data_IF_403737361535
#
_entry.id   IF_403737361535
#
_cell.length_a   1.000
_cell.length_b   1.000
_cell.length_c   1.000
_cell.angle_alpha   90.00
_cell.angle_beta   90.00
_cell.angle_gamma   90.00
#
_symmetry.space_group_name_H-M   'P 1'
#
loop_
_entity.id
_entity.type
_entity.pdbx_description
1 polymer ?
#
# COMPACT_ATOMS: atom_id res chain seq x y z
N UNK A 1 6.79 -3.70 -3.54
CA UNK A 1 5.94 -4.96 -3.16
C UNK A 1 5.91 -6.05 -2.44
N UNK A 2 5.03 -6.28 -1.51
CA UNK A 2 4.95 -7.14 -0.60
C UNK A 2 4.12 -8.01 -0.44
N UNK A 3 4.23 -9.01 0.20
CA UNK A 3 2.89 -10.19 0.82
C UNK A 3 2.13 -8.99 2.21
N UNK A 4 0.73 -9.13 2.40
CA UNK A 4 0.16 -8.49 3.14
C UNK A 4 0.19 -9.21 4.08
N UNK A 5 0.93 -8.85 5.22
CA UNK A 5 1.19 -9.89 6.27
C UNK A 5 1.59 -8.57 7.35
N UNK A 6 1.13 -8.99 9.00
CA UNK A 6 1.16 -8.17 9.88
C UNK A 6 3.05 -7.96 10.24
N UNK A 7 3.87 -8.50 9.70
CA UNK A 7 5.16 -8.40 9.83
C UNK A 7 5.74 -7.15 9.03
N UNK A 8 5.11 -7.13 7.43
CA UNK A 8 5.36 -6.14 6.52
C UNK A 8 4.71 -5.14 6.69
N UNK A 9 4.01 -4.68 7.87
CA UNK A 9 3.47 -3.22 8.83
C UNK A 9 2.66 -2.18 7.89
N UNK A 10 1.88 -2.85 6.54
CA UNK A 10 1.61 -1.89 5.76
C UNK A 10 0.55 -1.15 6.24
N UNK A 11 -0.26 -1.56 6.97
CA UNK A 11 -1.05 -0.38 7.41
C UNK A 11 -0.97 0.49 8.45
N UNK A 12 0.68 0.38 9.04
CA UNK A 12 1.05 1.06 9.69
C UNK A 12 1.54 2.19 8.88
N UNK A 13 2.63 2.00 7.79
CA UNK A 13 2.77 3.34 6.74
C UNK A 13 1.86 3.93 6.25
N UNK A 14 0.57 3.39 6.18
CA UNK A 14 -0.65 4.64 5.58
C UNK A 14 -0.99 5.01 6.55
N UNK A 15 -1.02 4.83 7.92
CA UNK A 15 -1.43 5.53 8.71
C UNK A 15 -0.49 6.52 9.17
N UNK A 16 0.87 6.77 8.80
CA UNK A 16 1.65 7.46 9.21
C UNK A 16 1.47 8.28 8.11
N UNK A 17 1.69 7.93 7.10
CA UNK A 17 1.68 8.96 5.90
C UNK A 17 0.21 9.83 6.16
N UNK A 18 -0.85 8.89 6.06
CA UNK A 18 -2.10 9.62 6.57
C UNK A 18 -2.16 10.74 7.25
N UNK A 19 -1.73 11.03 8.62
CA UNK A 19 -0.87 11.99 9.72
C UNK A 19 -0.14 13.05 9.10
N UNK A 20 0.62 12.87 8.01
CA UNK A 20 1.41 13.88 7.61
C UNK A 20 0.63 14.50 6.60
N UNK A 21 -0.07 15.79 6.93
CA UNK A 21 -0.52 17.05 5.73
C UNK A 21 0.62 16.68 4.69
N UNK A 22 1.75 17.54 5.54
CA UNK A 22 2.73 17.66 4.39
C UNK A 22 3.49 16.72 3.34
N UNK A 23 3.35 15.71 3.92
CA UNK A 23 3.47 14.61 2.75
C UNK A 23 2.50 14.07 1.85
N UNK A 24 1.29 14.92 1.92
CA UNK A 24 -0.40 14.05 1.54
C UNK A 24 0.28 15.16 0.19
N UNK A 25 0.37 16.30 0.38
CA UNK A 25 0.61 17.73 -0.54
C UNK A 25 1.43 17.59 -1.09
N UNK A 26 2.80 16.75 -1.02
CA UNK A 26 4.05 16.95 -1.67
C UNK A 26 3.91 15.32 -2.56
N UNK A 27 3.59 14.16 -2.29
CA UNK A 27 3.25 12.77 -2.81
C UNK A 27 2.27 12.02 -2.46
N UNK A 28 1.53 11.29 -3.44
CA UNK A 28 0.56 10.35 -3.71
C UNK A 28 1.29 9.11 -3.24
N UNK A 29 0.42 8.22 -2.39
CA UNK A 29 1.06 7.40 -1.60
C UNK A 29 0.35 5.85 -2.56
N UNK A 30 1.58 5.30 -3.57
CA UNK A 30 1.11 3.85 -3.91
C UNK A 30 1.68 2.37 -3.00
N UNK A 31 0.41 1.53 -3.23
CA UNK A 31 0.75 0.63 -2.65
C UNK A 31 0.68 -1.03 -3.37
N UNK A 32 1.45 -1.64 -3.45
CA UNK A 32 1.53 -2.97 -4.03
C UNK A 32 1.31 -3.90 -3.25
N UNK A 33 0.69 -4.20 -2.78
CA UNK A 33 0.66 -5.63 -1.84
C UNK A 33 -0.84 -6.28 -1.42
N UNK A 34 -0.56 -7.80 -1.26
CA UNK A 34 -1.94 -8.54 -0.77
C UNK A 34 -2.81 -8.52 -2.13
N UNK A 35 -4.39 -8.88 -1.17
CA UNK A 35 -5.46 -8.85 -2.56
C UNK A 35 -6.20 -7.27 -1.75
N UNK A 36 -7.21 -7.11 -2.24
CA UNK A 36 -7.96 -5.74 -2.05
C UNK A 36 -9.43 -6.23 -2.00
N UNK A 37 -9.17 -7.51 -1.94
CA UNK A 37 -10.81 -8.05 -1.26
C UNK A 37 -10.34 -9.23 -0.67
N UNK A 38 -11.60 -9.19 0.45
CA UNK A 38 -11.03 -9.80 1.78
C UNK A 38 -11.79 -11.39 1.65
N UNK A 39 -12.64 -11.57 0.27
CA UNK A 39 -13.02 -12.89 -0.13
C UNK A 39 -11.66 -13.72 -1.09
N UNK A 40 -10.75 -13.21 -1.14
CA UNK A 40 -9.68 -13.65 -1.80
C UNK A 40 -8.96 -13.85 -1.30
N UNK A 41 -8.63 -13.87 0.03
CA UNK A 41 -7.91 -14.59 1.25
C UNK A 41 -8.60 -15.84 2.39
N UNK A 42 -8.05 -16.68 2.31
CA UNK A 42 -8.53 -17.69 3.70
C UNK A 42 -7.33 -17.59 5.17
N UNK A 43 -6.33 -16.46 4.58
CA UNK A 43 -5.47 -16.14 5.87
C UNK A 43 -6.25 -14.88 7.26
N UNK A 44 -6.77 -15.80 8.08
CA UNK A 44 -7.32 -15.09 9.20
C UNK A 44 -6.39 -12.98 9.50
N UNK A 45 -5.50 -13.17 9.09
CA UNK A 45 -4.43 -12.03 9.38
C UNK A 45 -4.69 -11.31 8.89
N UNK A 46 -4.32 -11.96 7.08
CA UNK A 46 -4.48 -10.79 5.78
C UNK A 46 -5.87 -10.24 5.44
N UNK A 47 -6.74 -10.71 6.01
CA UNK A 47 -8.52 -10.37 6.44
C UNK A 47 -8.61 -9.21 7.42
N UNK A 48 -7.86 -9.21 8.19
CA UNK A 48 -7.95 -8.25 9.55
C UNK A 48 -6.95 -6.86 8.94
N UNK A 49 -5.67 -7.22 8.64
CA UNK A 49 -4.96 -5.92 7.49
C UNK A 49 -5.50 -5.57 6.08
N UNK A 50 -6.54 -6.31 5.85
CA UNK A 50 -7.73 -5.52 4.62
C UNK A 50 -8.28 -4.75 5.19
N UNK A 51 -9.16 -5.07 6.28
CA UNK A 51 -10.27 -4.54 7.10
C UNK A 51 -10.20 -3.09 7.56
N UNK A 52 -9.06 -3.39 8.22
CA UNK A 52 -7.94 -1.83 8.56
C UNK A 52 -7.21 -1.58 7.89
N UNK A 53 -7.12 -1.55 6.53
CA UNK A 53 -6.43 -0.49 5.35
C UNK A 53 -7.90 -0.12 4.88
N UNK A 54 -9.07 -0.49 4.71
CA UNK A 54 -9.96 0.15 4.11
C UNK A 54 -10.91 1.05 5.07
N UNK A 55 -10.53 0.72 6.36
CA UNK A 55 -11.08 1.60 7.69
C UNK A 55 -10.27 2.43 7.30
N UNK A 56 -8.55 2.80 7.01
CA UNK A 56 -8.08 3.74 6.97
C UNK A 56 -8.17 4.85 6.46
N UNK A 57 -8.67 4.19 5.09
CA UNK A 57 -9.02 4.63 3.93
C UNK A 57 -10.00 5.76 3.73
N UNK A 58 -10.88 5.27 4.23
CA UNK A 58 -12.13 5.98 4.97
C UNK A 58 -11.99 6.46 6.08
N UNK A 59 -11.24 6.43 7.17
CA UNK A 59 -11.20 7.65 8.37
C UNK A 59 -10.01 8.47 8.04
N UNK A 60 -9.21 8.58 7.22
CA UNK A 60 -8.70 9.58 6.57
C UNK A 60 -9.06 10.30 5.54
N UNK A 61 -9.79 9.85 4.46
CA UNK A 61 -10.25 10.41 3.28
C UNK A 61 -8.93 10.37 2.25
N UNK A 62 -8.36 9.15 1.85
CA UNK A 62 -7.71 9.04 1.26
C UNK A 62 -7.94 8.80 0.19
N UNK A 63 -8.84 8.49 -0.30
CA UNK A 63 -9.57 8.80 -1.93
C UNK A 63 -9.17 10.34 -2.56
N UNK A 64 -8.16 10.09 -3.51
CA UNK A 64 -6.85 10.81 -4.61
C UNK A 64 -6.13 10.70 -4.13
N UNK A 65 -5.26 10.73 -3.06
CA UNK A 65 -3.93 10.71 -2.51
C UNK A 65 -3.13 9.28 -2.92
N UNK A 66 -4.01 8.28 -2.57
CA UNK A 66 -3.76 7.06 -1.73
C UNK A 66 -4.33 5.63 -3.21
N UNK A 67 -3.40 4.95 -3.58
CA UNK A 67 -3.59 4.13 -4.92
C UNK A 67 -3.52 2.61 -3.69
N UNK A 68 -4.31 1.71 -3.67
CA UNK A 68 -3.78 0.41 -3.24
C UNK A 68 -4.07 -0.79 -4.64
N UNK A 69 -2.97 -1.33 -4.91
CA UNK A 69 -3.21 -2.33 -6.11
C UNK A 69 -2.42 -3.15 -5.54
N UNK A 70 -3.44 -4.78 -5.63
CA UNK A 70 -3.51 -6.17 -5.26
C UNK A 70 -2.35 -6.65 -6.23
N UNK A 71 -1.51 -7.32 -5.28
CA UNK A 71 0.29 -7.90 -5.84
C UNK A 71 0.13 -8.74 -7.12
N UNK A 72 1.02 -8.23 -8.09
CA UNK A 72 1.58 -8.77 -9.32
C UNK A 72 2.01 -9.80 -9.42
N UNK A 73 1.76 -10.48 -9.90
CA UNK A 73 2.83 -11.91 -10.73
C UNK A 73 3.48 -11.96 -11.70
N UNK A 74 2.85 -11.11 -12.03
CA UNK A 74 4.03 -10.83 -13.81
C UNK A 74 5.18 -10.00 -13.21
N UNK A 75 6.33 -10.43 -13.52
CA UNK A 75 7.81 -9.77 -13.24
C UNK A 75 7.96 -8.50 -14.34
N UNK A 76 7.67 -8.83 -15.66
CA UNK A 76 7.70 -7.72 -16.72
C UNK A 76 6.82 -6.52 -16.44
N UNK A 77 5.79 -6.86 -16.01
CA UNK A 77 4.75 -5.97 -15.73
C UNK A 77 5.38 -5.09 -14.44
N UNK A 78 6.03 -5.75 -13.57
CA UNK A 78 6.47 -5.11 -12.49
C UNK A 78 7.89 -4.20 -12.79
N UNK A 79 8.15 -4.77 -13.31
CA UNK A 79 9.78 -3.46 -14.14
C UNK A 79 9.29 -2.32 -14.35
N UNK A 80 8.09 -2.41 -15.74
CA UNK A 80 7.49 -0.99 -15.86
C UNK A 80 7.47 -0.28 -14.99
N UNK A 81 6.10 -0.84 -13.71
CA UNK A 81 6.40 -0.15 -12.75
C UNK A 81 6.93 0.44 -12.17
N UNK A 82 7.98 -0.24 -11.89
CA UNK A 82 8.61 0.89 -11.27
C UNK A 82 9.76 1.76 -12.21
N UNK A 83 9.67 1.33 -13.46
CA UNK A 83 10.45 2.94 -14.27
C UNK A 83 9.53 3.98 -14.29
N UNK A 84 8.55 3.39 -14.54
CA UNK A 84 7.48 4.33 -14.69
C UNK A 84 7.15 5.74 -13.28
N UNK A 85 7.24 4.81 -11.77
CA UNK A 85 7.74 5.51 -11.01
C UNK A 85 8.57 6.44 -10.68
N UNK A 86 9.65 5.85 -11.94
CA UNK A 86 11.26 6.61 -11.72
C UNK A 86 11.25 8.09 -12.57
N UNK A 87 10.52 7.86 -13.63
CA UNK A 87 10.14 8.73 -14.42
C UNK A 87 9.32 9.92 -13.74
N UNK A 88 8.34 10.04 -12.91
CA UNK A 88 7.80 10.65 -11.81
C UNK A 88 8.07 10.76 -10.54
N UNK A 89 9.62 10.89 -10.60
CA UNK A 89 10.33 11.11 -9.59
C UNK A 89 9.62 10.74 -7.83
N UNK A 90 9.51 9.55 -8.50
CA UNK A 90 8.68 9.24 -6.91
C UNK A 90 9.80 8.56 -6.08
N UNK A 91 9.50 8.15 -4.84
CA UNK A 91 10.48 7.25 -4.02
C UNK A 91 9.70 6.04 -3.55
N UNK A 92 10.91 4.62 -3.93
CA UNK A 92 10.64 3.33 -3.18
C UNK A 92 10.99 3.63 -1.64
N UNK A 93 9.80 3.21 -1.15
CA UNK A 93 9.50 3.26 0.46
C UNK A 93 9.62 1.56 1.10
N UNK A 94 10.90 0.71 1.61
CA UNK A 94 10.96 -0.65 2.13
C UNK A 94 10.30 -0.41 3.57
N UNK A 95 9.29 -0.83 4.31
CA UNK A 95 9.22 -0.70 5.65
C UNK A 95 8.79 -1.88 6.23
N UNK A 96 10.10 -2.25 7.22
CA UNK A 96 10.01 -3.76 7.94
C UNK A 96 10.15 -3.53 9.30
N UNK A 97 9.37 -4.08 10.42
CA UNK A 97 10.11 -4.19 11.71
C UNK A 97 10.96 -4.83 11.72
N UNK A 98 11.97 -4.70 12.66
CA UNK A 98 13.25 -5.43 12.92
C UNK A 98 12.42 -6.83 13.89
#
# INVERSE_FOLDING_TARGET
>A
MARLDRVKNITGLVECYAKNSKLRELANLVIVAGYNDVKKSNDREEIQEIEKMHDLIMKYNLLGQFRWIAAQTNRVRNGELYRYMADKRGAFVQWWRP
#
